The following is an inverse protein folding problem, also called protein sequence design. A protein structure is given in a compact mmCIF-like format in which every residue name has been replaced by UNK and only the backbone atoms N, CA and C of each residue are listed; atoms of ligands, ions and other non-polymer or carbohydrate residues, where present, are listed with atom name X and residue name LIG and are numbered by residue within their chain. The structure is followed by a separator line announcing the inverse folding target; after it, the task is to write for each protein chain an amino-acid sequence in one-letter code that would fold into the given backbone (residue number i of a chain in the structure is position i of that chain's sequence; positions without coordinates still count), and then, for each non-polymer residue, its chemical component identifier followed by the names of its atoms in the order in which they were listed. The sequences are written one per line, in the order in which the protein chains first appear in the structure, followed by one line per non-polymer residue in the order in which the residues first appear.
data_IF_407839467653
#
_entry.id   IF_407839467653
#
_cell.length_a   1.000
_cell.length_b   1.000
_cell.length_c   1.000
_cell.angle_alpha   90.00
_cell.angle_beta   90.00
_cell.angle_gamma   90.00
#
_symmetry.space_group_name_H-M   'P 1'
#
loop_
_entity.id
_entity.type
_entity.pdbx_description
1 polymer ?
#
# COMPACT_ATOMS: atom_id res chain seq x y z
N UNK A 1 17.00 2.69 -0.72
CA UNK A 1 15.70 1.67 -0.27
C UNK A 1 14.22 2.29 -0.71
N UNK A 2 14.38 3.41 -0.07
CA UNK A 2 12.96 4.14 -0.49
C UNK A 2 12.27 4.30 -2.05
N UNK A 3 13.47 4.65 -3.11
CA UNK A 3 13.82 4.80 -4.55
C UNK A 3 13.81 3.61 -5.16
N UNK A 4 14.29 2.51 -4.28
CA UNK A 4 13.98 1.12 -5.32
C UNK A 4 12.62 0.65 -5.10
N UNK A 5 11.68 0.77 -4.31
CA UNK A 5 10.90 0.31 -3.68
C UNK A 5 9.82 0.84 -4.69
N UNK A 6 9.70 2.29 -4.50
CA UNK A 6 9.12 3.42 -5.43
C UNK A 6 9.14 3.54 -7.17
N UNK A 7 10.31 2.80 -7.60
CA UNK A 7 10.50 2.42 -8.78
C UNK A 7 10.58 0.76 -9.23
N UNK A 8 10.46 -0.28 -8.21
CA UNK A 8 10.35 -1.01 -8.44
C UNK A 8 9.15 -1.90 -9.38
N UNK A 9 9.06 -2.82 -10.40
CA UNK A 9 8.28 -3.32 -10.69
C UNK A 9 7.44 -4.46 -10.08
N UNK A 10 6.17 -4.35 -9.93
CA UNK A 10 5.59 -5.79 -9.00
C UNK A 10 5.22 -6.22 -10.20
N UNK A 11 5.31 -7.88 -9.76
CA UNK A 11 4.71 -9.11 -10.48
C UNK A 11 3.18 -9.00 -11.52
N UNK A 12 3.27 -9.68 -12.29
CA UNK A 12 2.28 -9.70 -13.02
C UNK A 12 1.17 -10.47 -12.29
N UNK A 13 1.64 -11.22 -12.13
CA UNK A 13 0.21 -12.60 -11.03
C UNK A 13 0.15 -11.61 -9.73
N UNK A 14 0.66 -10.58 -9.25
CA UNK A 14 0.12 -9.45 -8.23
C UNK A 14 -0.83 -8.74 -8.77
N UNK A 15 -0.20 -8.40 -10.16
CA UNK A 15 -1.60 -7.46 -10.23
C UNK A 15 -2.64 -7.63 -10.64
N UNK A 16 -2.90 -9.16 -11.48
CA UNK A 16 -4.14 -9.61 -12.06
C UNK A 16 -4.53 -10.07 -10.53
N UNK A 17 -4.33 -10.91 -9.75
CA UNK A 17 -5.07 -11.10 -8.69
C UNK A 17 -5.79 -9.47 -7.63
N UNK A 18 -4.71 -8.36 -7.43
CA UNK A 18 -4.81 -7.23 -6.98
C UNK A 18 -6.85 -6.65 -8.12
N UNK A 19 -6.40 -6.77 -9.42
CA UNK A 19 -7.19 -5.65 -10.02
C UNK A 19 -8.35 -7.08 -10.44
N UNK A 20 -8.47 -8.77 -9.94
CA UNK A 20 -9.82 -9.24 -10.12
C UNK A 20 -10.49 -8.97 -8.72
N UNK A 21 -9.55 -8.76 -7.63
CA UNK A 21 -10.55 -8.44 -6.53
C UNK A 21 -10.98 -7.29 -6.31
N UNK A 22 -10.47 -6.41 -7.18
CA UNK A 22 -10.92 -4.86 -6.89
C UNK A 22 -12.52 -4.58 -7.75
N UNK A 23 -11.98 -5.21 -8.64
CA UNK A 23 -13.09 -5.50 -10.09
C UNK A 23 -14.92 -5.82 -9.05
N UNK A 24 -14.42 -6.68 -8.52
CA UNK A 24 -15.56 -7.28 -7.44
C UNK A 24 -16.43 -6.44 -6.51
N UNK A 25 -15.23 -5.29 -5.95
CA UNK A 25 -16.03 -4.30 -5.27
C UNK A 25 -17.13 -3.12 -5.91
N UNK A 26 -17.13 -2.97 -6.77
CA UNK A 26 -17.56 -2.66 -7.36
C UNK A 26 -16.96 -1.29 -8.45
N UNK A 27 -17.48 -0.52 -9.61
CA UNK A 27 -17.02 0.55 -10.43
C UNK A 27 -17.04 1.48 -10.04
N UNK A 28 -15.98 2.61 -9.82
CA UNK A 28 -16.08 3.77 -9.09
C UNK A 28 -15.75 3.69 -7.86
N UNK A 29 -15.41 2.90 -6.91
CA UNK A 29 -14.84 2.45 -5.65
C UNK A 29 -14.09 3.72 -5.60
N UNK A 30 -13.95 4.23 -4.40
CA UNK A 30 -12.51 5.12 -3.83
C UNK A 30 -11.92 3.24 -2.74
N UNK A 31 -10.28 3.67 -2.46
CA UNK A 31 -9.74 2.88 -1.29
C UNK A 31 -9.03 3.97 -0.52
N UNK A 32 -8.82 3.24 0.31
CA UNK A 32 -8.06 3.70 1.66
C UNK A 32 -6.62 2.49 1.83
N UNK A 33 -5.84 3.06 1.19
CA UNK A 33 -4.28 1.80 1.34
C UNK A 33 -3.87 2.60 2.86
N UNK A 34 -3.67 1.26 3.47
CA UNK A 34 -3.02 1.13 4.87
C UNK A 34 -2.04 0.11 4.95
N UNK A 35 -1.39 0.70 5.58
CA UNK A 35 -0.23 0.24 6.32
C UNK A 35 -0.01 -1.12 7.30
N UNK A 36 0.37 -2.11 7.15
CA UNK A 36 -0.31 -2.86 8.63
C UNK A 36 0.71 -3.79 8.87
N UNK A 37 2.22 -3.36 9.06
CA UNK A 37 3.37 -4.25 9.12
C UNK A 37 3.18 -4.83 10.64
N UNK A 38 3.65 -6.12 10.74
CA UNK A 38 4.15 -7.35 11.25
C UNK A 38 4.49 -6.59 12.98
N UNK A 39 5.14 -5.60 12.82
CA UNK A 39 6.11 -5.43 14.04
C UNK A 39 4.90 -3.89 15.05
N UNK A 40 3.37 -3.20 14.24
CA UNK A 40 3.33 -2.41 14.46
C UNK A 40 2.94 -1.95 16.07
N UNK A 41 2.19 -3.35 16.55
CA UNK A 41 1.67 -3.95 17.99
C UNK A 41 2.95 -4.54 18.84
N UNK A 42 4.75 -4.40 18.92
CA UNK A 42 5.40 -4.38 19.82
C UNK A 42 4.74 -3.94 21.39
N UNK A 43 5.26 -5.06 22.49
CA UNK A 43 5.01 -4.66 23.92
C UNK A 43 5.70 -3.74 24.14
N UNK A 44 6.70 -3.28 23.76
CA UNK A 44 8.20 -2.30 23.71
C UNK A 44 8.36 -1.00 22.53
N UNK A 45 7.30 -0.98 21.71
CA UNK A 45 7.32 -0.49 20.36
C UNK A 45 6.10 -0.49 20.02
N UNK A 46 5.81 1.03 20.00
CA UNK A 46 4.01 1.46 18.74
C UNK A 46 4.97 2.50 17.54
N UNK A 47 4.48 1.55 16.67
CA UNK A 47 4.98 2.63 15.42
C UNK A 47 3.77 3.29 14.54
N UNK A 48 2.50 3.37 15.85
CA UNK A 48 1.67 4.74 15.29
C UNK A 48 1.94 5.39 14.86
N UNK A 49 1.79 6.13 13.68
CA UNK A 49 1.38 7.01 13.02
C UNK A 49 3.02 7.28 11.67
N UNK A 50 3.99 6.34 12.02
CA UNK A 50 4.99 6.26 11.60
C UNK A 50 4.98 5.75 9.79
N UNK A 51 3.82 4.85 9.59
CA UNK A 51 3.79 4.29 8.21
C UNK A 51 2.62 5.44 7.55
N UNK A 52 2.39 5.09 6.46
CA UNK A 52 2.10 5.87 5.85
C UNK A 52 0.40 5.43 5.36
N UNK A 53 -0.72 5.93 5.59
CA UNK A 53 -2.22 5.90 5.22
C UNK A 53 -2.60 7.04 3.86
N UNK A 54 -3.27 6.54 2.42
CA UNK A 54 -3.35 7.09 1.32
C UNK A 54 -4.85 7.06 1.67
N UNK A 55 -5.87 8.11 1.01
CA UNK A 55 -7.18 8.07 1.74
C UNK A 55 -7.55 8.53 -0.18
N UNK A 56 -8.91 8.31 -0.45
CA UNK A 56 -9.52 8.68 -1.67
C UNK A 56 -8.87 8.13 -2.66
N UNK A 57 -8.37 7.10 -2.85
CA UNK A 57 -7.59 5.98 -4.31
C UNK A 57 -8.16 5.62 -5.25
N UNK A 58 -8.22 6.06 -6.29
CA UNK A 58 -8.38 5.29 -7.55
C UNK A 58 -8.16 4.27 -7.91
N UNK A 59 -9.07 3.38 -8.35
CA UNK A 59 -8.08 1.70 -9.00
C UNK A 59 -7.11 2.09 -9.98
N UNK A 60 -6.86 3.61 -10.33
CA UNK A 60 -5.63 3.73 -11.48
C UNK A 60 -4.79 3.98 -10.05
N UNK A 61 -4.90 4.72 -9.28
CA UNK A 61 -3.63 4.98 -8.61
C UNK A 61 -3.02 4.13 -7.28
N UNK A 62 -3.92 3.27 -7.31
CA UNK A 62 -3.80 1.75 -6.32
C UNK A 62 -2.44 1.13 -6.39
N UNK A 63 -1.85 0.76 -7.13
CA UNK A 63 -0.45 0.37 -7.63
C UNK A 63 0.38 1.38 -6.97
N UNK A 64 -0.02 2.76 -7.28
CA UNK A 64 1.34 3.34 -6.63
C UNK A 64 0.89 3.80 -5.34
N UNK A 65 -0.26 3.76 -4.85
CA UNK A 65 -0.10 4.20 -3.13
C UNK A 65 0.52 2.89 -2.78
N UNK A 66 0.28 1.54 -2.71
CA UNK A 66 0.36 0.66 -2.01
C UNK A 66 2.67 0.52 -2.11
N UNK A 67 2.96 0.88 -3.08
CA UNK A 67 4.01 1.36 -2.82
C UNK A 67 4.48 2.65 -2.18
N UNK A 68 3.90 3.85 -2.05
CA UNK A 68 4.08 4.19 -1.02
C UNK A 68 4.00 3.56 0.21
N UNK A 69 3.25 3.30 0.39
CA UNK A 69 2.64 2.48 1.73
C UNK A 69 3.98 1.26 2.01
N UNK A 70 4.55 0.68 1.14
CA UNK A 70 5.89 0.29 1.31
C UNK A 70 6.84 0.36 1.52
N UNK A 71 7.21 2.04 0.60
CA UNK A 71 8.44 2.38 0.52
C UNK A 71 8.44 3.65 1.83
N UNK A 72 7.26 3.65 2.13
CA UNK A 72 7.40 4.33 3.88
C UNK A 72 8.15 3.72 5.21
N UNK A 73 7.93 2.23 5.23
CA UNK A 73 9.11 1.98 5.81
C UNK A 73 10.15 2.02 6.01
N UNK A 74 10.72 3.33 5.22
CA UNK A 74 12.39 3.53 4.55
C UNK A 74 12.54 5.61 4.95
N UNK A 75 11.21 5.55 5.31
CA UNK A 75 11.02 6.78 5.41
C UNK A 75 12.31 7.55 6.66
N UNK A 76 12.98 8.50 6.76
CA UNK A 76 14.09 8.77 7.81
C UNK A 76 13.43 8.97 9.28
#
# INVERSE_FOLDING_TARGET
MQHQVLNGQMSDGFLVELFDNVKMLGDGSLFAVRSSAFSEDGADSSWAGILTTVLNVSVQELTHSIQVCWASIFNP
#
